data_IF_004777688226
#
_entry.id   IF_004777688226
#
_cell.length_a   1.000
_cell.length_b   1.000
_cell.length_c   1.000
_cell.angle_alpha   90.00
_cell.angle_beta   90.00
_cell.angle_gamma   90.00
#
_symmetry.space_group_name_H-M   'P 1'
#
loop_
_entity.id
_entity.type
_entity.pdbx_description
1 polymer ?
#
# COMPACT_ATOMS: atom_id res chain seq x y z
N UNK A 1 15.90 13.09 22.70
CA UNK A 1 15.15 12.23 23.17
C UNK A 1 14.20 10.91 22.51
N UNK A 2 15.12 10.42 21.75
CA UNK A 2 14.34 9.36 21.14
C UNK A 2 13.62 8.49 22.19
N UNK A 3 12.19 8.22 22.47
CA UNK A 3 12.06 7.04 23.36
C UNK A 3 11.93 5.80 22.59
N UNK A 4 12.78 5.37 22.72
CA UNK A 4 12.85 3.63 21.97
C UNK A 4 12.26 2.82 23.76
N UNK A 5 11.32 2.21 23.78
CA UNK A 5 10.62 1.50 24.85
C UNK A 5 11.92 0.59 25.68
N UNK A 6 11.86 1.19 26.70
CA UNK A 6 12.78 -0.05 27.37
C UNK A 6 11.79 -0.80 28.15
N UNK A 7 11.91 -2.39 28.33
CA UNK A 7 10.81 -3.75 28.73
C UNK A 7 9.87 -3.03 29.48
N UNK A 8 8.82 -3.54 28.89
CA UNK A 8 7.70 -3.50 30.09
C UNK A 8 6.26 -3.45 29.29
N UNK A 9 5.61 -4.53 29.20
CA UNK A 9 4.06 -4.56 28.71
C UNK A 9 3.21 -3.63 29.79
N UNK A 10 3.20 -2.46 29.04
CA UNK A 10 1.82 -1.91 30.12
C UNK A 10 1.08 -0.91 28.64
N UNK A 11 -0.19 -0.45 28.83
CA UNK A 11 -0.94 -0.52 28.06
C UNK A 11 -0.97 0.51 26.85
N UNK A 12 -0.30 0.72 25.35
CA UNK A 12 -0.79 1.63 24.89
C UNK A 12 -1.81 2.40 24.66
N UNK A 13 -1.86 4.00 25.19
CA UNK A 13 -3.15 4.38 25.12
C UNK A 13 -3.70 5.40 23.64
N UNK A 14 -3.90 4.06 22.77
CA UNK A 14 -4.27 4.97 21.25
C UNK A 14 -5.91 4.82 21.00
N UNK A 15 -7.21 5.63 21.17
CA UNK A 15 -8.01 5.53 21.12
C UNK A 15 -8.87 6.70 20.12
N UNK A 16 -8.35 6.78 19.20
CA UNK A 16 -9.34 7.90 18.39
C UNK A 16 -10.33 7.60 17.00
N UNK A 17 -9.72 6.49 17.09
CA UNK A 17 -10.96 5.59 15.24
C UNK A 17 -12.03 4.65 16.25
N UNK A 18 -11.23 4.35 17.30
CA UNK A 18 -11.87 2.96 18.25
C UNK A 18 -13.53 3.87 18.98
N UNK A 19 -13.19 5.18 19.11
CA UNK A 19 -14.36 5.62 19.27
C UNK A 19 -16.15 6.29 18.57
N UNK A 20 -15.35 6.25 17.23
CA UNK A 20 -16.32 6.64 16.11
C UNK A 20 -16.34 4.86 16.06
N UNK A 21 -15.96 3.93 15.99
CA UNK A 21 -16.38 2.75 16.00
C UNK A 21 -17.66 2.41 17.06
N UNK A 22 -17.00 2.92 18.26
CA UNK A 22 -17.92 2.89 19.56
C UNK A 22 -19.60 3.28 18.83
N UNK A 23 -19.29 5.09 18.78
CA UNK A 23 -20.47 5.25 17.93
C UNK A 23 -21.31 5.05 16.93
N UNK A 24 -20.74 4.32 15.89
CA UNK A 24 -20.86 3.57 14.79
C UNK A 24 -21.84 2.16 15.48
N UNK A 25 -21.81 1.44 16.37
CA UNK A 25 -22.12 0.62 16.97
C UNK A 25 -23.09 0.93 17.66
N UNK A 26 -23.13 2.08 18.70
CA UNK A 26 -24.24 2.91 19.14
C UNK A 26 -25.24 3.60 18.25
N UNK A 27 -24.81 3.84 17.11
CA UNK A 27 -25.99 4.31 16.41
C UNK A 27 -26.79 3.08 15.72
N UNK A 28 -26.07 2.35 15.23
CA UNK A 28 -26.84 1.15 14.87
C UNK A 28 -27.48 0.18 15.92
N UNK A 29 -26.84 0.38 17.35
CA UNK A 29 -27.90 -0.02 18.34
C UNK A 29 -29.24 0.25 18.68
N UNK A 30 -29.50 1.96 18.16
CA UNK A 30 -30.56 2.63 18.35
C UNK A 30 -31.50 2.49 17.14
N UNK A 31 -30.75 2.37 15.71
CA UNK A 31 -31.77 2.28 14.52
C UNK A 31 -32.03 1.07 14.20
N UNK A 32 -30.98 0.09 14.52
CA UNK A 32 -32.00 -1.32 14.49
C UNK A 32 -31.49 -1.78 15.57
N UNK A 33 -32.36 -2.16 16.38
CA UNK A 33 -32.34 -2.94 18.25
C UNK A 33 -32.58 -4.47 17.61
N UNK A 34 -32.11 -5.06 16.31
CA UNK A 34 -32.58 -6.11 15.78
C UNK A 34 -30.95 -6.59 15.56
N UNK A 35 -30.32 -5.42 14.91
CA UNK A 35 -28.91 -5.66 14.29
C UNK A 35 -27.86 -6.22 15.57
N UNK A 36 -27.95 -5.87 16.73
CA UNK A 36 -27.40 -6.29 17.76
C UNK A 36 -27.33 -7.83 17.59
N UNK A 37 -28.98 -8.30 17.85
CA UNK A 37 -28.99 -9.41 18.16
C UNK A 37 -28.42 -10.74 16.89
N UNK A 38 -28.47 -9.75 15.36
CA UNK A 38 -27.64 -10.63 14.34
C UNK A 38 -26.41 -10.34 14.51
N UNK A 39 -25.62 -9.77 14.94
CA UNK A 39 -24.03 -9.38 15.15
C UNK A 39 -23.22 -10.46 16.19
N UNK A 40 -24.36 -11.08 17.11
CA UNK A 40 -23.76 -12.01 17.89
C UNK A 40 -23.50 -13.24 17.14
N UNK A 41 -24.38 -13.39 15.81
CA UNK A 41 -24.07 -14.60 15.32
C UNK A 41 -23.58 -14.28 14.22
N UNK A 42 -21.88 -13.92 14.08
CA UNK A 42 -21.15 -13.76 12.69
C UNK A 42 -20.91 -15.26 12.13
N UNK A 43 -20.84 -16.04 12.41
CA UNK A 43 -20.73 -17.45 11.95
C UNK A 43 -21.21 -17.21 10.17
N UNK A 44 -22.85 -16.86 10.34
CA UNK A 44 -23.37 -17.04 8.80
C UNK A 44 -22.42 -15.93 7.80
N UNK A 45 -21.44 -15.08 8.03
CA UNK A 45 -20.42 -14.58 7.74
C UNK A 45 -19.29 -15.06 7.68
N UNK A 46 -19.05 -15.76 8.18
CA UNK A 46 -17.53 -16.52 8.10
C UNK A 46 -16.48 -16.18 9.05
N UNK A 47 -17.02 -14.98 10.23
CA UNK A 47 -16.20 -14.68 11.02
C UNK A 47 -16.68 -15.43 12.87
N UNK A 48 -15.30 -15.57 13.12
CA UNK A 48 -15.49 -16.36 14.54
C UNK A 48 -16.02 -15.74 15.67
N UNK A 49 -16.20 -14.30 15.44
CA UNK A 49 -16.62 -13.55 16.61
C UNK A 49 -16.90 -11.88 16.12
N UNK A 50 -18.00 -11.20 16.66
CA UNK A 50 -17.94 -10.04 16.37
C UNK A 50 -16.83 -9.13 16.55
N UNK A 51 -16.04 -9.34 17.33
CA UNK A 51 -14.34 -8.32 17.72
C UNK A 51 -13.64 -8.88 15.85
N UNK A 52 -14.03 -10.10 15.47
CA UNK A 52 -13.29 -10.67 14.15
C UNK A 52 -13.82 -9.53 12.65
N UNK A 53 -15.48 -9.62 12.90
CA UNK A 53 -15.79 -8.70 12.05
C UNK A 53 -16.22 -7.13 11.90
N UNK A 54 -15.34 -6.71 12.65
CA UNK A 54 -15.05 -5.59 13.07
C UNK A 54 -13.77 -5.00 13.01
N UNK A 55 -12.84 -5.60 13.59
CA UNK A 55 -11.54 -5.73 13.28
C UNK A 55 -10.81 -6.73 12.47
N UNK A 56 -11.44 -7.47 11.32
CA UNK A 56 -11.24 -8.40 10.37
C UNK A 56 -9.70 -8.36 9.98
N UNK A 57 -8.91 -7.08 9.62
CA UNK A 57 -7.74 -6.50 9.38
C UNK A 57 -6.78 -6.76 10.34
N UNK A 58 -6.90 -7.27 11.37
CA UNK A 58 -6.26 -7.26 12.15
C UNK A 58 -5.62 -8.70 12.44
N UNK A 59 -7.00 -9.69 11.89
CA UNK A 59 -6.72 -11.58 11.76
C UNK A 59 -6.30 -11.74 10.40
N UNK A 60 -5.32 -12.78 10.96
CA UNK A 60 -4.40 -13.29 9.47
C UNK A 60 -5.74 -13.92 8.63
N UNK A 61 -6.04 -14.84 9.25
CA UNK A 61 -7.36 -15.87 8.32
C UNK A 61 -7.93 -14.57 7.39
N UNK A 62 -8.25 -13.39 7.61
CA UNK A 62 -8.49 -12.79 7.06
C UNK A 62 -7.88 -11.77 6.01
N UNK A 63 -6.81 -10.96 6.72
CA UNK A 63 -6.27 -10.09 5.95
C UNK A 63 -4.83 -10.61 5.71
N UNK A 64 -4.40 -11.30 6.02
CA UNK A 64 -2.92 -11.18 6.06
C UNK A 64 -1.90 -9.95 6.47
N UNK A 65 -2.34 -9.24 6.36
CA UNK A 65 -1.81 -7.79 7.44
C UNK A 65 -1.21 -7.06 6.11
N UNK A 66 0.05 -6.27 7.11
CA UNK A 66 0.52 -5.01 6.17
C UNK A 66 0.94 -5.06 4.39
N UNK A 67 0.83 -6.05 4.65
CA UNK A 67 1.90 -7.15 3.39
C UNK A 67 0.85 -7.21 2.06
N UNK A 68 -0.50 -7.38 2.95
CA UNK A 68 -1.87 -7.83 1.61
C UNK A 68 -2.89 -6.32 1.99
N UNK A 69 -2.38 -5.63 2.89
CA UNK A 69 -3.33 -3.95 3.05
C UNK A 69 -2.78 -3.05 2.10
N UNK A 70 -1.45 -3.16 2.22
CA UNK A 70 -0.69 -2.21 2.25
C UNK A 70 0.67 -2.13 1.06
N UNK A 71 1.51 -3.44 0.85
CA UNK A 71 2.56 -3.91 0.31
C UNK A 71 1.40 -4.71 -1.15
N UNK A 72 0.60 -4.91 -1.43
CA UNK A 72 -0.15 -4.70 -2.76
C UNK A 72 0.04 -4.05 -3.27
N UNK A 73 -0.47 -3.07 -3.21
CA UNK A 73 -0.14 -1.88 -4.17
C UNK A 73 0.66 -1.69 -4.61
N UNK A 74 1.96 -1.50 -4.05
CA UNK A 74 3.27 -1.48 -4.29
C UNK A 74 3.94 -2.30 -4.85
N UNK A 75 3.84 -3.61 -4.79
CA UNK A 75 3.96 -4.87 -5.32
C UNK A 75 3.39 -4.80 -7.50
N UNK A 76 2.36 -4.23 -7.44
CA UNK A 76 1.70 -4.53 -8.36
C UNK A 76 2.12 -2.84 -8.89
N UNK A 77 2.10 -2.18 -8.81
CA UNK A 77 2.82 -0.78 -9.64
C UNK A 77 4.19 -1.08 -9.92
N UNK A 78 5.47 -2.01 -8.86
CA UNK A 78 6.68 -2.74 -9.60
C UNK A 78 6.33 -3.85 -10.56
N UNK A 79 5.23 -4.57 -9.86
CA UNK A 79 5.13 -5.69 -11.30
C UNK A 79 4.39 -4.62 -12.85
N UNK A 80 3.65 -3.82 -12.95
CA UNK A 80 3.81 -2.64 -13.91
C UNK A 80 4.30 -1.99 -14.13
N UNK A 81 5.50 -1.58 -13.70
CA UNK A 81 6.36 -0.82 -14.16
C UNK A 81 7.54 -1.50 -15.19
N UNK A 82 8.03 -2.63 -14.32
CA UNK A 82 9.14 -3.58 -14.82
C UNK A 82 8.60 -4.87 -16.02
N UNK A 83 6.89 -4.64 -15.86
CA UNK A 83 6.91 -5.91 -16.89
C UNK A 83 7.10 -6.92 -16.19
N UNK A 84 7.65 -7.30 -15.17
CA UNK A 84 8.06 -8.56 -14.26
C UNK A 84 7.92 -8.41 -12.71
N UNK A 85 7.44 -10.02 -12.65
CA UNK A 85 7.32 -10.29 -11.37
C UNK A 85 8.85 -10.48 -10.20
N UNK A 86 8.87 -10.68 -8.95
CA UNK A 86 10.29 -10.48 -8.14
C UNK A 86 10.10 -12.04 -8.31
N UNK A 87 11.56 -12.52 -8.33
CA UNK A 87 12.03 -13.53 -8.08
C UNK A 87 12.02 -14.47 -6.63
N UNK A 88 12.39 -13.41 -5.66
CA UNK A 88 12.40 -13.90 -4.73
C UNK A 88 12.31 -12.52 -3.09
N UNK A 89 11.93 -13.17 -2.31
CA UNK A 89 11.79 -12.12 -0.72
C UNK A 89 12.17 -12.42 0.27
N UNK A 90 13.04 -11.41 1.51
CA UNK A 90 13.29 -11.63 2.24
C UNK A 90 12.43 -10.68 3.11
N UNK A 91 11.88 -11.09 4.43
CA UNK A 91 11.09 -10.06 5.17
C UNK A 91 11.68 -10.36 6.44
N UNK A 92 11.57 -9.34 7.11
CA UNK A 92 11.66 -9.03 8.92
C UNK A 92 9.81 -8.43 9.09
N UNK A 93 9.98 -8.58 10.61
CA UNK A 93 8.83 -7.94 11.36
C UNK A 93 7.91 -8.96 11.80
N UNK A 94 6.91 -8.15 13.18
CA UNK A 94 6.19 -8.56 13.38
C UNK A 94 5.30 -7.87 14.27
N UNK A 95 4.73 -8.60 15.55
CA UNK A 95 3.86 -7.37 16.35
C UNK A 95 4.60 -6.96 17.60
N UNK A 96 5.24 -5.38 17.39
CA UNK A 96 6.36 -5.14 18.62
C UNK A 96 6.06 -4.39 19.05
N UNK A 97 4.66 -3.40 18.89
CA UNK A 97 4.08 -1.80 19.54
C UNK A 97 2.86 -2.70 20.57
N UNK A 98 2.03 -2.92 20.06
CA UNK A 98 0.89 -3.47 19.96
C UNK A 98 0.78 -5.01 20.86
N UNK A 99 -0.33 -4.82 22.15
CA UNK A 99 -0.72 -6.25 22.80
C UNK A 99 -2.23 -6.58 23.10
N UNK A 100 -2.86 -6.38 21.81
CA UNK A 100 -4.04 -6.21 21.35
C UNK A 100 -4.97 -7.67 20.87
N UNK A 101 -4.16 -8.14 20.93
CA UNK A 101 -4.49 -9.56 20.30
C UNK A 101 -4.51 -9.83 19.15
N UNK A 102 -4.04 -9.08 18.36
CA UNK A 102 -3.79 -9.08 16.75
C UNK A 102 -3.01 -9.96 16.40
N UNK A 103 -3.50 -10.65 15.41
CA UNK A 103 -2.56 -11.86 14.29
C UNK A 103 -1.28 -11.16 13.53
N UNK A 104 -1.45 -10.32 13.49
CA UNK A 104 -0.75 -9.73 11.61
C UNK A 104 0.28 -8.93 12.45
N UNK A 105 0.91 -8.79 12.23
CA UNK A 105 2.08 -7.63 11.89
C UNK A 105 2.41 -5.68 11.73
N UNK A 106 2.63 -5.24 12.99
CA UNK A 106 2.02 -3.76 13.27
C UNK A 106 3.64 -3.33 12.64
N UNK A 107 4.57 -4.09 12.05
CA UNK A 107 6.06 -3.25 11.42
C UNK A 107 6.37 -4.82 10.52
N UNK A 108 6.49 -4.16 9.29
CA UNK A 108 7.04 -4.67 8.03
C UNK A 108 8.37 -4.70 7.22
N UNK A 109 9.24 -5.03 7.25
CA UNK A 109 10.53 -4.62 6.45
C UNK A 109 10.62 -5.86 4.96
N UNK A 110 10.45 -5.32 4.19
CA UNK A 110 10.58 -6.41 2.63
C UNK A 110 11.44 -6.47 2.16
N UNK A 111 12.28 -6.61 1.15
CA UNK A 111 12.79 -6.63 0.23
C UNK A 111 12.83 -7.38 -0.75
N UNK A 112 12.53 -7.37 -2.16
CA UNK A 112 12.32 -8.14 -3.12
C UNK A 112 13.32 -7.74 -4.03
N UNK A 113 13.53 -9.15 -4.63
CA UNK A 113 14.83 -8.79 -6.04
C UNK A 113 13.82 -9.41 -7.24
N UNK A 114 13.92 -8.64 -7.96
CA UNK A 114 13.45 -8.62 -9.32
C UNK A 114 14.18 -8.95 -10.70
N UNK A 115 14.21 -9.80 -11.69
CA UNK A 115 14.72 -9.69 -12.66
C UNK A 115 15.52 -8.21 -13.36
N UNK A 116 16.69 -8.69 -14.10
CA UNK A 116 17.48 -7.97 -14.04
C UNK A 116 17.96 -6.80 -12.94
N UNK A 117 18.53 -7.47 -11.86
CA UNK A 117 19.48 -6.86 -10.74
C UNK A 117 18.60 -5.66 -10.08
N UNK A 118 16.80 -5.73 -10.15
CA UNK A 118 15.59 -4.48 -9.67
C UNK A 118 15.69 -5.20 -8.83
N UNK A 119 15.66 -3.59 -7.96
CA UNK A 119 14.98 -4.40 -6.11
C UNK A 119 14.10 -3.31 -5.86
N UNK A 120 13.14 -3.66 -5.04
CA UNK A 120 12.33 -3.48 -4.19
C UNK A 120 12.24 -3.23 -2.57
N UNK A 121 11.98 -2.05 -2.03
CA UNK A 121 12.33 -2.23 -0.74
C UNK A 121 11.19 -1.93 -0.67
N UNK A 122 10.19 -2.63 0.61
CA UNK A 122 9.18 -1.86 0.98
C UNK A 122 9.02 -2.12 2.78
N UNK A 123 8.71 -1.33 3.40
CA UNK A 123 8.57 -0.56 4.73
C UNK A 123 6.87 -0.33 5.11
N UNK A 124 6.53 -0.78 6.18
CA UNK A 124 5.01 -0.30 6.65
C UNK A 124 5.57 -0.34 8.15
N UNK A 125 5.12 0.53 9.14
CA UNK A 125 5.40 0.88 10.30
C UNK A 125 4.01 1.59 10.74
N UNK A 126 2.72 0.91 11.78
CA UNK A 126 1.94 1.44 12.22
C UNK A 126 1.87 2.06 13.16
N UNK A 127 3.21 2.76 13.66
CA UNK A 127 2.91 3.18 15.11
C UNK A 127 4.09 4.34 15.29
N UNK A 128 4.51 5.25 14.04
CA UNK A 128 5.33 5.97 13.64
C UNK A 128 4.71 7.17 12.62
N UNK A 129 4.05 8.25 12.79
CA UNK A 129 3.36 8.60 11.66
C UNK A 129 4.67 10.30 10.79
N UNK A 130 5.74 10.02 11.29
CA UNK A 130 6.71 10.82 10.90
C UNK A 130 7.04 11.22 9.36
N UNK A 131 7.47 10.03 8.76
CA UNK A 131 7.80 9.83 7.27
C UNK A 131 6.33 9.26 6.39
N UNK A 132 5.21 9.10 7.12
CA UNK A 132 4.28 9.24 6.12
C UNK A 132 4.34 8.10 4.50
N UNK A 133 3.65 7.86 3.84
CA UNK A 133 3.49 7.45 2.43
C UNK A 133 4.29 7.88 1.27
N UNK A 134 5.32 7.77 0.87
CA UNK A 134 5.93 7.80 -0.45
C UNK A 134 6.16 6.64 -1.41
N UNK A 135 7.00 7.03 -2.54
CA UNK A 135 7.37 5.98 -3.14
C UNK A 135 8.87 6.59 -3.30
N UNK A 136 10.00 6.22 -3.62
CA UNK A 136 11.00 6.02 -4.42
C UNK A 136 11.72 5.36 -5.65
N UNK A 137 11.64 6.12 -6.87
CA UNK A 137 11.92 5.13 -8.30
C UNK A 137 13.21 5.91 -8.72
N UNK A 138 14.50 4.77 -8.10
CA UNK A 138 15.93 5.59 -8.50
C UNK A 138 16.61 4.70 -9.23
N UNK A 139 17.18 5.72 -10.32
CA UNK A 139 18.04 5.25 -11.62
C UNK A 139 19.20 5.65 -11.67
N UNK A 140 19.95 5.43 -12.68
CA UNK A 140 20.94 6.11 -12.91
C UNK A 140 21.08 7.75 -13.36
N UNK A 141 19.99 8.27 -13.90
CA UNK A 141 19.53 9.50 -14.48
C UNK A 141 19.04 9.91 -13.16
N UNK A 142 18.48 10.15 -12.12
CA UNK A 142 17.63 10.56 -11.10
C UNK A 142 16.94 9.98 -10.60
N UNK A 143 16.41 10.21 -9.30
CA UNK A 143 15.13 9.76 -8.76
C UNK A 143 13.82 10.81 -8.84
N UNK A 144 12.71 9.79 -8.74
CA UNK A 144 11.65 10.34 -8.70
C UNK A 144 10.72 9.97 -7.56
N UNK A 145 10.01 11.12 -6.71
CA UNK A 145 10.01 10.63 -5.10
C UNK A 145 8.35 11.47 -5.01
N UNK A 146 7.52 10.42 -5.47
CA UNK A 146 6.26 10.75 -4.79
C UNK A 146 5.59 10.65 -3.92
N UNK A 147 4.77 11.35 -2.87
CA UNK A 147 4.33 11.41 -2.21
C UNK A 147 2.85 11.99 -1.44
N UNK A 148 2.31 11.96 -1.23
CA UNK A 148 0.59 12.21 -0.27
C UNK A 148 -0.07 11.97 -1.85
N UNK A 149 0.17 10.61 -2.55
CA UNK A 149 -0.74 10.68 -3.89
C UNK A 149 -1.11 11.82 -4.87
N UNK A 150 -0.27 12.80 -4.38
CA UNK A 150 -1.13 13.93 -5.26
C UNK A 150 0.66 14.85 -5.51
N UNK A 151 1.36 14.49 -5.26
CA UNK A 151 2.51 15.23 -4.85
C UNK A 151 4.12 14.30 -5.59
N UNK A 152 4.49 14.97 -6.99
CA UNK A 152 5.83 14.48 -7.31
C UNK A 152 6.90 14.74 -7.74
N UNK A 153 8.15 14.46 -7.36
CA UNK A 153 9.24 15.74 -7.41
C UNK A 153 10.41 14.40 -8.40
N UNK A 154 11.12 15.23 -8.63
CA UNK A 154 12.27 14.42 -9.58
C UNK A 154 13.78 15.41 -9.22
N UNK A 155 14.75 14.54 -9.32
CA UNK A 155 16.45 14.75 -8.68
C UNK A 155 17.32 14.47 -9.70
N UNK A 156 17.56 15.17 -10.51
CA UNK A 156 18.45 15.14 -11.73
C UNK A 156 20.18 14.71 -10.53
N UNK A 157 20.96 13.41 -11.26
CA UNK A 157 22.08 13.15 -11.01
C UNK A 157 23.21 14.15 -11.55
N UNK A 158 22.73 14.92 -12.55
CA UNK A 158 23.44 16.41 -13.37
C UNK A 158 23.33 16.78 -12.71
N UNK A 159 22.42 17.77 -11.87
CA UNK A 159 22.75 18.78 -11.40
C UNK A 159 21.93 19.74 -12.35
N UNK A 160 21.36 19.06 -13.57
CA UNK A 160 20.59 19.91 -14.46
C UNK A 160 18.97 19.96 -14.13
N UNK A 161 18.48 21.27 -14.70
CA UNK A 161 17.40 21.46 -14.88
C UNK A 161 16.25 20.64 -15.61
N UNK A 162 15.92 19.55 -15.35
CA UNK A 162 14.48 18.76 -16.13
C UNK A 162 14.06 19.29 -17.24
N UNK A 163 14.35 18.94 -18.42
CA UNK A 163 13.60 19.44 -19.11
C UNK A 163 12.37 18.32 -19.25
N UNK A 164 10.98 19.44 -19.66
CA UNK A 164 9.92 19.29 -19.47
C UNK A 164 9.68 17.48 -19.55
N UNK A 165 9.42 16.70 -18.59
CA UNK A 165 8.64 15.42 -18.72
C UNK A 165 6.98 16.00 -19.23
N UNK A 166 7.48 15.49 -20.24
CA UNK A 166 6.05 15.86 -21.57
C UNK A 166 5.43 14.36 -21.18
N UNK A 167 4.52 14.17 -20.07
CA UNK A 167 3.77 13.20 -20.52
C UNK A 167 3.17 13.64 -21.62
N UNK A 168 3.40 13.02 -22.43
CA UNK A 168 1.97 12.99 -24.25
C UNK A 168 1.08 12.86 -23.42
N UNK A 169 0.02 14.17 -23.60
CA UNK A 169 -1.52 14.37 -23.66
C UNK A 169 -2.06 13.38 -24.63
N UNK A 170 -2.27 12.38 -24.19
CA UNK A 170 -3.60 11.87 -25.01
C UNK A 170 -4.88 12.72 -24.87
N UNK A 171 -4.74 14.09 -25.19
CA UNK A 171 -6.20 14.60 -25.93
C UNK A 171 -6.86 15.31 -24.97
N UNK A 172 -6.74 16.82 -24.85
CA UNK A 172 -7.62 17.93 -23.76
C UNK A 172 -7.80 17.79 -22.66
N UNK A 173 -6.91 18.78 -22.01
CA UNK A 173 -7.16 19.51 -20.78
C UNK A 173 -6.09 20.29 -19.77
N UNK A 174 -5.86 21.01 -20.18
CA UNK A 174 -4.58 21.66 -19.27
C UNK A 174 -4.30 21.59 -17.91
N UNK A 175 -2.69 21.25 -17.73
CA UNK A 175 -2.25 20.72 -16.17
C UNK A 175 -2.37 22.33 -15.60
N UNK A 176 -2.24 22.64 -14.16
CA UNK A 176 -2.49 23.94 -13.68
C UNK A 176 -1.88 23.02 -11.80
N UNK A 177 -0.23 23.70 -11.55
CA UNK A 177 0.38 23.22 -10.74
C UNK A 177 -0.36 23.93 -9.21
N UNK A 178 0.15 23.41 -8.47
CA UNK A 178 1.15 24.12 -7.16
C UNK A 178 2.17 23.16 -6.37
N UNK A 179 3.04 23.15 -6.00
CA UNK A 179 3.72 22.82 -4.96
C UNK A 179 3.81 23.05 -3.63
N UNK A 180 3.97 22.09 -2.72
CA UNK A 180 3.55 22.95 -1.21
C UNK A 180 5.51 22.91 -1.15
N UNK A 181 5.42 23.95 -0.75
CA UNK A 181 7.18 24.48 -0.63
C UNK A 181 7.74 24.15 0.60
N UNK A 182 7.02 23.42 1.39
CA UNK A 182 7.26 22.78 2.91
C UNK A 182 8.02 21.65 2.83
N UNK A 183 8.00 20.80 1.84
CA UNK A 183 8.92 19.56 2.52
C UNK A 183 10.46 19.71 1.20
N UNK A 184 10.37 20.54 0.61
CA UNK A 184 11.27 20.69 -0.32
C UNK A 184 12.75 21.08 -0.06
N UNK A 185 12.52 22.45 1.42
CA UNK A 185 13.31 22.54 1.98
C UNK A 185 14.43 21.39 3.03
N UNK A 186 13.28 20.81 3.79
CA UNK A 186 13.47 20.06 4.56
C UNK A 186 14.33 18.74 4.64
N UNK A 187 14.61 18.19 3.11
CA UNK A 187 15.40 17.42 2.79
C UNK A 187 16.83 18.10 1.36
N UNK A 188 17.14 19.29 1.79
CA UNK A 188 17.77 20.25 1.00
C UNK A 188 19.28 19.37 1.45
N UNK A 189 19.72 18.44 1.47
CA UNK A 189 21.27 18.33 1.48
C UNK A 189 21.66 17.83 0.41
N UNK A 190 21.15 17.69 -1.13
CA UNK A 190 21.24 16.93 -2.44
C UNK A 190 21.01 17.63 -3.48
N UNK A 191 21.13 18.48 -3.95
CA UNK A 191 21.39 19.31 -5.39
C UNK A 191 19.75 19.36 -5.97
N UNK A 192 18.80 19.50 -5.17
CA UNK A 192 17.32 19.37 -5.75
C UNK A 192 17.37 20.48 -6.63
N UNK A 193 16.67 20.18 -7.86
CA UNK A 193 16.32 20.82 -9.17
C UNK A 193 14.95 21.15 -8.47
N UNK A 194 14.29 22.27 -8.51
CA UNK A 194 12.99 22.62 -8.84
C UNK A 194 12.20 22.00 -9.87
N UNK A 195 11.68 20.41 -9.87
CA UNK A 195 10.57 20.30 -10.85
C UNK A 195 9.55 20.53 -10.79
N UNK A 196 8.86 21.30 -12.03
CA UNK A 196 7.24 20.92 -11.86
C UNK A 196 6.59 19.91 -11.42
N UNK A 197 6.31 19.49 -10.15
CA UNK A 197 5.07 18.22 -9.43
C UNK A 197 3.89 18.68 -10.09
N UNK A 198 3.48 17.41 -11.07
CA UNK A 198 2.17 16.86 -11.10
C UNK A 198 1.48 16.98 -10.35
N UNK A 199 0.23 17.14 -10.41
CA UNK A 199 -0.84 17.39 -9.02
C UNK A 199 -2.52 16.31 -9.48
N UNK A 200 -2.59 15.57 -8.87
CA UNK A 200 -4.19 15.34 -9.06
C UNK A 200 -5.15 16.22 -8.65
N UNK A 201 -5.59 17.14 -9.39
CA UNK A 201 -6.93 18.27 -9.15
C UNK A 201 -8.04 17.73 -8.30
N UNK A 202 -8.56 16.48 -8.27
CA UNK A 202 -9.12 15.40 -7.08
C UNK A 202 -8.61 14.47 -7.09
N UNK A 203 -8.80 13.55 -5.54
CA UNK A 203 -8.67 12.43 -5.22
C UNK A 203 -9.51 11.57 -5.18
N UNK A 204 -10.72 12.03 -6.13
CA UNK A 204 -11.75 10.44 -6.78
C UNK A 204 -11.23 10.17 -8.06
N UNK A 205 -10.52 10.94 -8.67
CA UNK A 205 -10.38 10.79 -10.44
C UNK A 205 -9.65 9.48 -10.29
N UNK A 206 -8.62 9.14 -9.52
CA UNK A 206 -8.53 7.38 -9.61
C UNK A 206 -9.68 6.72 -9.84
N UNK A 207 -10.33 6.17 -8.44
CA UNK A 207 -11.23 6.03 -8.76
C UNK A 207 -12.59 5.73 -9.95
N UNK A 208 -12.60 7.44 -10.73
CA UNK A 208 -13.41 7.35 -11.63
C UNK A 208 -13.03 7.13 -12.63
N UNK A 209 -11.78 6.86 -13.19
CA UNK A 209 -11.02 6.10 -14.22
C UNK A 209 -11.05 5.19 -14.29
N UNK A 210 -11.11 4.43 -12.95
CA UNK A 210 -11.20 2.78 -12.79
C UNK A 210 -12.66 2.35 -13.39
N UNK A 211 -13.14 2.85 -12.86
CA UNK A 211 -15.03 2.54 -13.04
C UNK A 211 -15.52 2.29 -14.14
N UNK A 212 -15.30 3.82 -14.82
CA UNK A 212 -15.97 4.13 -15.91
C UNK A 212 -14.84 3.16 -17.21
N UNK A 213 -13.26 2.99 -17.00
CA UNK A 213 -12.88 1.85 -17.93
C UNK A 213 -13.74 0.05 -17.49
N UNK A 214 -13.54 -0.17 -16.46
CA UNK A 214 -14.64 -1.31 -15.76
C UNK A 214 -16.04 -1.50 -16.96
N UNK A 215 -16.71 -0.26 -16.73
CA UNK A 215 -17.73 -0.06 -17.03
C UNK A 215 -17.89 -0.27 -18.66
N UNK A 216 -16.76 0.28 -19.42
CA UNK A 216 -16.68 0.54 -20.68
C UNK A 216 -16.05 -1.01 -21.47
N UNK A 217 -15.19 -1.40 -20.89
CA UNK A 217 -15.02 -2.70 -21.14
C UNK A 217 -15.84 -3.70 -21.13
N UNK A 218 -17.01 -3.33 -20.33
CA UNK A 218 -17.95 -4.83 -20.52
C UNK A 218 -19.16 -4.22 -21.57
N UNK A 219 -19.43 -2.69 -21.76
CA UNK A 219 -20.30 -2.57 -22.50
C UNK A 219 -19.90 -2.66 -24.57
N UNK A 220 -18.39 -3.13 -23.89
CA UNK A 220 -17.97 -2.88 -25.31
C UNK A 220 -17.21 -4.33 -25.71
N UNK A 221 -17.34 -5.54 -24.31
CA UNK A 221 -17.26 -6.82 -24.45
C UNK A 221 -15.44 -6.78 -24.70
N UNK A 222 -14.42 -5.80 -24.29
CA UNK A 222 -13.45 -5.46 -24.61
C UNK A 222 -12.54 -5.51 -23.34
N UNK A 223 -11.89 -6.72 -22.84
CA UNK A 223 -11.06 -6.67 -21.47
C UNK A 223 -10.34 -6.01 -21.53
N UNK A 224 -9.39 -5.26 -22.89
CA UNK A 224 -8.25 -4.62 -22.94
C UNK A 224 -8.36 -3.16 -22.57
N UNK A 225 -9.71 -2.68 -21.59
CA UNK A 225 -9.63 -1.88 -21.65
C UNK A 225 -9.21 -1.40 -20.33
N UNK A 226 -8.85 -2.78 -19.40
CA UNK A 226 -9.34 -2.00 -17.88
C UNK A 226 -7.36 -2.86 -17.61
N UNK A 227 -7.32 -1.75 -17.09
CA UNK A 227 -5.86 -1.63 -16.60
C UNK A 227 -4.88 -3.03 -16.23
N UNK A 228 -5.99 -3.29 -15.04
CA UNK A 228 -5.55 -4.74 -14.19
C UNK A 228 -6.44 -5.77 -14.55
N UNK A 229 -6.00 -6.93 -14.50
CA UNK A 229 -6.97 -8.21 -14.71
C UNK A 229 -6.52 -8.99 -13.98
N UNK A 230 -7.18 -10.13 -13.80
CA UNK A 230 -7.00 -11.32 -12.55
C UNK A 230 -5.97 -11.99 -12.72
N UNK A 231 -5.56 -11.94 -13.89
CA UNK A 231 -3.57 -12.62 -13.58
C UNK A 231 -2.63 -11.70 -12.99
N UNK A 232 -2.61 -10.23 -13.08
CA UNK A 232 -1.87 -9.74 -12.33
C UNK A 232 -1.82 -9.50 -11.29
N UNK A 233 -3.55 -9.21 -11.08
CA UNK A 233 -3.84 -9.76 -9.61
C UNK A 233 -3.13 -10.69 -9.10
N UNK A 234 -3.67 -11.65 -9.06
CA UNK A 234 -3.07 -13.38 -8.87
C UNK A 234 -0.95 -12.95 -8.49
N UNK A 235 -0.64 -12.58 -9.73
CA UNK A 235 1.12 -12.20 -9.77
C UNK A 235 1.69 -11.75 -8.58
N UNK A 236 0.75 -10.60 -8.19
CA UNK A 236 1.36 -9.85 -7.14
C UNK A 236 0.77 -10.13 -5.93
N UNK A 237 -0.79 -10.64 -5.70
CA UNK A 237 -1.04 -12.08 -4.28
C UNK A 237 -0.09 -12.92 -4.21
N UNK A 238 0.85 -13.26 -5.13
CA UNK A 238 1.92 -14.35 -4.53
C UNK A 238 2.92 -14.07 -4.14
N UNK A 239 3.23 -13.05 -4.50
CA UNK A 239 4.35 -12.09 -3.87
C UNK A 239 3.99 -11.35 -2.68
N UNK A 240 3.08 -10.82 -2.22
CA UNK A 240 2.58 -10.49 -0.91
C UNK A 240 2.60 -12.50 0.03
N UNK A 241 1.66 -13.23 -0.51
CA UNK A 241 1.89 -14.18 0.46
C UNK A 241 3.31 -14.82 0.71
N UNK A 242 4.51 -14.19 -0.29
CA UNK A 242 5.39 -15.02 -0.21
C UNK A 242 6.55 -14.05 1.28
N UNK A 243 5.93 -12.85 0.90
CA UNK A 243 6.56 -12.14 1.84
C UNK A 243 6.21 -12.54 3.28
N UNK A 244 4.66 -12.71 3.29
CA UNK A 244 4.28 -12.85 4.92
C UNK A 244 5.13 -14.45 5.37
N UNK A 245 4.88 -15.70 4.29
CA UNK A 245 5.54 -16.62 4.04
C UNK A 245 7.04 -16.47 4.78
N UNK A 246 7.65 -15.47 4.04
CA UNK A 246 9.51 -14.52 4.95
C UNK A 246 9.32 -14.18 6.06
N UNK A 247 8.21 -13.60 6.37
CA UNK A 247 8.44 -13.13 7.76
C UNK A 247 8.28 -14.18 8.73
N UNK A 248 6.96 -15.08 8.25
CA UNK A 248 6.85 -15.82 9.66
C UNK A 248 7.91 -17.09 9.33
N UNK A 249 8.38 -17.36 8.80
CA UNK A 249 9.62 -18.68 8.81
C UNK A 249 11.43 -17.85 8.71
N UNK A 250 11.24 -16.30 9.25
CA UNK A 250 12.63 -15.74 8.97
C UNK A 250 13.37 -16.52 7.99
N UNK A 251 12.99 -16.91 6.69
CA UNK A 251 13.78 -17.50 5.68
C UNK A 251 13.12 -16.79 4.52
N UNK A 252 14.03 -16.53 3.26
CA UNK A 252 14.14 -16.07 2.38
C UNK A 252 12.98 -17.09 1.43
N UNK A 253 12.18 -16.61 0.70
CA UNK A 253 11.23 -16.68 0.02
C UNK A 253 11.04 -17.05 -1.72
N UNK A 254 10.73 -17.75 -2.46
CA UNK A 254 10.99 -17.88 -3.72
C UNK A 254 9.40 -16.81 -4.31
N UNK A 255 9.09 -16.54 -4.87
CA UNK A 255 8.15 -15.69 -5.16
C UNK A 255 7.78 -16.08 -6.88
N UNK A 256 8.65 -16.90 -7.43
CA UNK A 256 8.12 -17.71 -8.80
C UNK A 256 7.65 -18.66 -8.57
N UNK A 257 6.36 -19.31 -8.42
CA UNK A 257 5.62 -20.52 -8.54
C UNK A 257 5.60 -21.48 -9.81
N UNK A 258 6.28 -22.41 -9.66
CA UNK A 258 6.76 -23.35 -10.45
C UNK A 258 5.54 -23.92 -11.28
N UNK A 259 5.34 -23.52 -12.70
CA UNK A 259 4.40 -23.81 -13.34
C UNK A 259 3.51 -24.74 -13.02
N UNK A 260 2.54 -25.14 -12.59
CA UNK A 260 1.76 -26.09 -12.22
C UNK A 260 1.44 -27.28 -14.20
N UNK A 261 1.74 -26.54 -14.90
CA UNK A 261 1.23 -26.79 -16.12
C UNK A 261 1.93 -27.69 -16.68
N UNK A 262 3.25 -28.09 -16.18
CA UNK A 262 4.80 -28.70 -16.98
C UNK A 262 4.76 -29.82 -15.86
N UNK A 263 4.38 -30.13 -14.43
CA UNK A 263 4.48 -31.46 -13.62
C UNK A 263 3.47 -32.51 -14.27
#
# INVERSE_FOLDING_TARGET
NIVMREGGKEDAPFYTEQKQFELYFQYLAEKEPEFEAKIHDTSEYGYESPDMLGNWRLYKKMSHGLMSELGSHQIDVCNWMWGAEPDYVSCAGGIWAYDDGREVADHVFSIFQYPNEKVMTFTSITTNKFDHYYDQVMGTKGTAFLTGESEAYYYSESGGKLGEVKMEESGSGKPAGSASGSRAKDMAGAGAAEGDGASLSNPFDPYRYELEKFASAIRKGDPSLVGCDGEAGYKAAIAVLRSVQAQEENKVKSCRIADARTA
#
